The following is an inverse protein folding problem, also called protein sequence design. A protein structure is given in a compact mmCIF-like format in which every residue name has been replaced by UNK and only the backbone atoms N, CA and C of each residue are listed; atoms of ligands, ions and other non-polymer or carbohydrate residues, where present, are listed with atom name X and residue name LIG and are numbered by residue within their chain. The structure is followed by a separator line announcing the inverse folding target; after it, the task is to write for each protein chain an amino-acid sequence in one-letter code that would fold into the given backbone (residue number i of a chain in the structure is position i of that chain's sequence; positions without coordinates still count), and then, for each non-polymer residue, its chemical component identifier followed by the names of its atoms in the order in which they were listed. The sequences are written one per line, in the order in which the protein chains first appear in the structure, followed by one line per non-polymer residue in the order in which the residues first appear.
data_IF_383287725960
#
_entry.id   IF_383287725960
#
_cell.length_a   1.000
_cell.length_b   1.000
_cell.length_c   1.000
_cell.angle_alpha   90.00
_cell.angle_beta   90.00
_cell.angle_gamma   90.00
#
_symmetry.space_group_name_H-M   'P 1'
#
loop_
_entity.id
_entity.type
_entity.pdbx_description
1 polymer ?
#
# COMPACT_ATOMS: atom_id res chain seq x y z
N UNK A 1 -2.57 23.22 9.67
CA UNK A 1 -2.63 24.08 8.49
C UNK A 1 -4.26 24.10 8.76
N UNK A 2 -4.68 24.82 7.94
CA UNK A 2 -6.45 25.08 7.85
C UNK A 2 -6.81 24.58 6.52
N UNK A 3 -7.94 23.74 6.15
CA UNK A 3 -9.08 22.81 5.24
C UNK A 3 -8.81 23.90 3.82
N UNK A 4 -8.46 25.19 4.11
CA UNK A 4 -8.19 25.85 3.02
C UNK A 4 -7.56 25.25 1.72
N UNK A 5 -6.22 24.69 2.61
CA UNK A 5 -5.23 24.42 1.53
C UNK A 5 -5.36 23.05 1.54
N UNK A 6 -4.55 22.51 0.25
CA UNK A 6 -4.60 21.31 -0.93
C UNK A 6 -4.34 20.19 0.26
N UNK A 7 -4.79 18.97 0.38
CA UNK A 7 -3.48 17.80 1.04
C UNK A 7 -1.98 17.94 0.99
N UNK A 8 -1.88 17.70 -0.45
CA UNK A 8 -0.19 18.20 -0.66
C UNK A 8 0.59 19.40 0.04
N UNK A 9 -0.31 20.26 0.16
CA UNK A 9 0.34 21.56 1.08
C UNK A 9 0.43 21.13 2.10
N UNK A 10 -0.74 20.57 2.91
CA UNK A 10 -0.87 20.45 4.20
C UNK A 10 0.66 18.99 4.35
N UNK A 11 0.55 17.96 3.75
CA UNK A 11 1.75 17.24 3.72
C UNK A 11 2.84 18.20 3.81
N UNK A 12 4.02 18.71 3.19
CA UNK A 12 4.60 19.27 2.90
C UNK A 12 5.07 20.21 4.15
N UNK A 13 3.74 20.63 4.91
CA UNK A 13 4.30 21.41 6.39
C UNK A 13 3.93 20.62 7.42
N UNK A 14 3.65 19.39 7.39
CA UNK A 14 3.02 18.37 8.08
C UNK A 14 4.30 18.27 9.60
N UNK A 15 4.10 18.23 10.66
CA UNK A 15 5.21 18.43 11.96
C UNK A 15 5.96 19.43 12.34
N UNK A 16 5.68 20.41 11.14
CA UNK A 16 6.61 21.82 11.73
C UNK A 16 5.58 22.58 12.34
N UNK A 17 6.21 22.72 13.53
CA UNK A 17 5.20 23.75 14.87
C UNK A 17 5.88 25.06 13.90
N UNK A 18 4.97 26.46 13.84
CA UNK A 18 5.12 27.44 13.76
C UNK A 18 5.91 28.52 15.00
N UNK A 19 6.65 28.32 15.64
CA UNK A 19 6.77 28.75 16.92
C UNK A 19 8.55 29.51 16.82
N UNK A 20 8.24 30.70 17.13
CA UNK A 20 9.76 31.26 17.03
C UNK A 20 10.74 30.53 17.84
N UNK A 21 11.73 30.20 16.73
CA UNK A 21 13.01 29.65 17.72
C UNK A 21 13.20 28.27 17.36
N UNK A 22 11.68 27.53 17.29
CA UNK A 22 11.76 26.11 16.91
C UNK A 22 12.36 25.59 15.12
N UNK A 23 12.75 24.62 15.47
CA UNK A 23 13.39 23.96 14.24
C UNK A 23 11.74 23.81 13.60
N UNK A 24 11.87 24.05 11.93
CA UNK A 24 11.26 24.12 11.07
C UNK A 24 10.83 22.53 10.82
N UNK A 25 12.13 21.22 10.92
CA UNK A 25 11.77 19.88 10.76
C UNK A 25 11.59 19.14 12.27
N UNK A 26 10.15 18.44 13.01
CA UNK A 26 10.75 18.00 13.22
C UNK A 26 11.67 16.99 14.00
N UNK A 27 12.03 17.09 15.36
CA UNK A 27 13.36 16.69 16.13
C UNK A 27 12.82 15.07 16.42
N UNK A 28 14.10 14.97 15.98
CA UNK A 28 14.10 12.98 16.06
C UNK A 28 14.13 12.94 17.62
N UNK A 29 13.20 12.20 18.55
CA UNK A 29 13.07 11.91 20.00
C UNK A 29 13.38 10.77 20.61
N UNK A 30 14.67 9.77 20.35
CA UNK A 30 14.52 8.73 20.91
C UNK A 30 14.12 8.77 22.49
N UNK A 31 13.19 8.32 23.16
CA UNK A 31 13.02 8.47 24.58
C UNK A 31 12.23 7.28 24.63
N UNK A 32 12.66 6.02 25.56
CA UNK A 32 11.83 4.97 26.26
C UNK A 32 11.07 5.39 27.42
N UNK A 33 11.30 6.46 28.07
CA UNK A 33 11.03 7.03 29.43
C UNK A 33 10.80 8.23 29.08
N UNK A 34 9.61 8.89 29.97
CA UNK A 34 9.58 10.47 29.83
C UNK A 34 9.38 10.74 31.63
N UNK A 35 9.89 11.89 31.62
CA UNK A 35 9.74 13.04 33.10
C UNK A 35 8.18 12.53 33.66
N UNK A 36 7.98 12.13 35.03
CA UNK A 36 6.79 12.27 35.38
C UNK A 36 7.08 12.38 36.76
N UNK A 37 5.76 13.11 37.16
CA UNK A 37 5.39 13.56 38.71
C UNK A 37 3.77 13.65 38.85
N UNK A 38 3.60 12.47 39.97
CA UNK A 38 2.28 12.30 39.92
C UNK A 38 1.47 11.72 38.94
N UNK A 39 0.53 12.54 38.30
CA UNK A 39 -0.64 11.77 36.93
C UNK A 39 0.31 11.48 36.00
N UNK A 40 1.03 10.63 35.23
CA UNK A 40 1.48 10.58 34.07
C UNK A 40 1.19 10.86 32.45
N UNK A 41 1.60 12.09 32.23
CA UNK A 41 0.83 12.70 30.88
C UNK A 41 0.52 11.06 29.82
N UNK A 42 -1.11 12.00 29.53
CA UNK A 42 -1.56 10.87 28.46
C UNK A 42 -0.81 10.66 27.20
N UNK A 43 -0.73 9.38 26.82
CA UNK A 43 0.15 8.81 25.81
C UNK A 43 1.91 8.60 25.83
N UNK A 44 2.36 9.45 27.07
CA UNK A 44 4.02 9.87 27.45
C UNK A 44 4.18 9.56 28.62
N UNK A 45 3.32 8.13 29.49
CA UNK A 45 4.21 7.46 30.14
C UNK A 45 5.18 6.89 30.04
N UNK A 46 5.22 6.19 29.01
CA UNK A 46 6.44 5.29 28.42
C UNK A 46 6.40 5.13 26.83
N UNK A 47 7.71 5.08 26.51
CA UNK A 47 7.98 5.02 24.95
C UNK A 47 7.16 3.96 23.96
N UNK A 48 6.40 2.83 25.06
CA UNK A 48 6.11 2.44 23.84
C UNK A 48 4.21 2.45 23.76
N UNK A 49 3.84 3.98 24.78
CA UNK A 49 2.34 4.04 24.63
C UNK A 49 2.66 5.30 23.29
N UNK A 50 3.78 6.24 23.21
CA UNK A 50 3.47 7.00 22.65
C UNK A 50 4.91 8.38 22.65
N UNK A 51 5.22 8.78 21.39
CA UNK A 51 6.36 9.37 20.69
C UNK A 51 6.46 10.60 20.19
N UNK A 52 6.62 12.03 19.96
CA UNK A 52 6.51 12.88 19.62
C UNK A 52 6.92 12.65 17.63
N UNK A 53 8.13 11.63 17.43
CA UNK A 53 7.51 11.67 16.29
C UNK A 53 6.88 10.71 15.33
N UNK A 54 6.35 10.14 16.45
CA UNK A 54 5.09 8.81 15.77
C UNK A 54 3.99 10.01 15.01
N UNK A 55 3.06 10.42 16.33
CA UNK A 55 2.53 11.34 16.37
C UNK A 55 2.31 12.50 15.14
N UNK A 56 3.57 12.84 14.88
CA UNK A 56 3.84 14.11 13.88
C UNK A 56 3.72 13.10 12.39
N UNK A 57 4.09 11.81 12.31
CA UNK A 57 3.92 10.89 10.99
C UNK A 57 2.24 10.60 11.25
N UNK A 58 1.27 10.57 11.93
CA UNK A 58 0.13 10.01 12.00
C UNK A 58 -0.69 11.09 11.81
N UNK A 59 -0.62 12.54 12.09
CA UNK A 59 -0.81 13.35 11.38
C UNK A 59 -0.85 13.69 10.37
N UNK A 60 0.42 13.37 9.74
CA UNK A 60 0.53 13.97 8.16
C UNK A 60 -0.31 12.65 7.52
N UNK A 61 -0.50 11.27 7.85
CA UNK A 61 -1.00 10.37 7.26
C UNK A 61 -2.16 10.25 7.32
N UNK A 62 -2.72 11.47 8.27
CA UNK A 62 -4.05 10.93 8.64
C UNK A 62 -5.12 12.14 8.07
N UNK A 63 -4.29 13.38 7.40
CA UNK A 63 -4.71 14.06 6.71
C UNK A 63 -4.86 14.14 5.04
N UNK A 64 -4.12 12.89 4.55
CA UNK A 64 -4.84 12.42 3.22
C UNK A 64 -5.71 12.06 3.10
N UNK A 65 -6.47 11.29 4.42
CA UNK A 65 -7.68 10.97 3.81
C UNK A 65 -8.81 11.59 5.15
N UNK A 66 -8.42 12.86 5.73
CA UNK A 66 -9.42 13.87 6.09
C UNK A 66 -9.65 12.72 7.75
N UNK A 67 -8.67 11.66 8.32
CA UNK A 67 -9.02 10.59 9.39
C UNK A 67 -7.66 10.83 10.28
N UNK A 68 -7.54 9.95 11.15
CA UNK A 68 -6.60 9.41 12.57
C UNK A 68 -6.30 8.33 11.14
N UNK A 69 -4.19 8.66 11.75
CA UNK A 69 -3.40 7.14 12.04
C UNK A 69 -2.94 6.69 12.50
N UNK A 70 -2.70 5.33 13.19
CA UNK A 70 -1.94 4.87 13.30
C UNK A 70 -0.89 4.13 13.06
N UNK A 71 0.28 4.38 13.19
CA UNK A 71 2.05 4.07 12.81
C UNK A 71 2.36 2.75 13.51
N UNK A 72 3.17 1.56 12.74
CA UNK A 72 3.49 0.05 13.29
C UNK A 72 4.50 0.33 12.73
N UNK A 73 5.54 -0.92 13.47
CA UNK A 73 6.83 -1.20 13.03
C UNK A 73 6.94 -1.78 11.23
N UNK A 74 5.54 -2.65 11.07
CA UNK A 74 5.81 -2.97 9.59
C UNK A 74 4.23 -2.90 9.22
N UNK A 75 4.01 -3.11 7.56
CA UNK A 75 2.50 -3.29 7.01
C UNK A 75 1.98 -4.56 8.02
N UNK A 76 2.78 -5.72 7.96
CA UNK A 76 2.41 -6.75 8.91
C UNK A 76 2.26 -6.87 9.76
N UNK A 77 2.98 -5.79 10.57
CA UNK A 77 2.08 -5.66 12.01
C UNK A 77 0.89 -4.91 12.46
N UNK A 78 0.82 -3.78 11.62
CA UNK A 78 -0.49 -2.82 10.81
C UNK A 78 -1.62 -3.99 10.28
N UNK A 79 -1.59 -4.99 9.42
CA UNK A 79 -2.39 -6.21 9.26
C UNK A 79 -2.93 -6.83 10.36
N UNK A 80 -2.16 -7.18 11.45
CA UNK A 80 -2.17 -8.06 12.19
C UNK A 80 -3.02 -7.49 13.06
N UNK A 81 -2.71 -5.89 13.53
CA UNK A 81 -3.72 -5.33 14.43
C UNK A 81 -4.80 -5.47 14.12
N UNK A 82 -5.03 -5.09 12.81
CA UNK A 82 -6.28 -4.62 12.22
C UNK A 82 -7.32 -5.99 12.04
N UNK A 83 -6.53 -7.42 12.01
CA UNK A 83 -7.18 -8.57 12.41
C UNK A 83 -7.72 -8.83 13.04
N UNK A 84 -7.11 -8.59 14.18
CA UNK A 84 -6.87 -9.17 15.76
C UNK A 84 -8.40 -8.12 16.35
N UNK A 85 -8.28 -6.74 15.61
CA UNK A 85 -9.53 -6.24 16.01
C UNK A 85 -10.68 -6.07 15.72
N UNK A 86 -10.87 -6.65 14.05
CA UNK A 86 -11.88 -6.90 13.18
C UNK A 86 -11.87 -8.65 13.37
N UNK A 87 -11.66 -9.33 13.27
CA UNK A 87 -11.81 -10.85 13.50
C UNK A 87 -12.66 -11.09 14.11
N UNK A 88 -12.73 -10.79 15.89
CA UNK A 88 -13.21 -11.69 16.43
C UNK A 88 -14.73 -11.59 16.51
N UNK A 89 -15.43 -12.76 16.52
CA UNK A 89 -17.40 -13.10 16.26
C UNK A 89 -17.20 -13.47 15.01
N UNK A 90 -16.18 -12.99 14.16
CA UNK A 90 -16.24 -13.45 12.31
C UNK A 90 -15.78 -15.14 11.47
N UNK A 91 -16.27 -15.72 11.20
CA UNK A 91 -16.34 -16.99 10.78
C UNK A 91 -14.99 -16.53 9.45
N UNK A 92 -15.49 -15.47 8.68
CA UNK A 92 -14.58 -15.59 7.21
C UNK A 92 -13.80 -14.30 7.01
N UNK A 93 -12.57 -14.12 6.98
CA UNK A 93 -11.96 -12.82 6.16
C UNK A 93 -11.84 -13.46 4.74
N UNK A 94 -12.82 -12.68 3.90
CA UNK A 94 -13.06 -12.53 2.26
C UNK A 94 -12.06 -11.63 1.79
N UNK A 95 -11.17 -11.97 1.22
CA UNK A 95 -10.09 -11.74 0.82
C UNK A 95 -9.70 -11.53 -0.73
N UNK A 96 -8.79 -11.01 -1.56
CA UNK A 96 -8.38 -11.08 -3.31
C UNK A 96 -7.88 -12.10 -3.00
N UNK A 97 -7.96 -13.13 -4.60
CA UNK A 97 -7.67 -14.29 -4.76
C UNK A 97 -5.61 -14.07 -4.88
N UNK A 98 -5.58 -12.89 -5.71
CA UNK A 98 -4.68 -12.01 -6.10
C UNK A 98 -4.04 -11.43 -5.77
N UNK A 99 -4.26 -10.91 -4.50
CA UNK A 99 -3.59 -9.70 -3.59
C UNK A 99 -2.06 -10.27 -3.08
N UNK A 100 -1.84 -9.66 -1.78
CA UNK A 100 -0.03 -9.70 -1.38
C UNK A 100 -0.86 -10.88 -0.49
N UNK A 101 0.52 -11.82 -0.69
CA UNK A 101 0.08 -12.95 -0.03
C UNK A 101 0.14 -13.01 1.61
N UNK A 102 1.52 -12.17 2.22
CA UNK A 102 1.24 -11.69 3.62
C UNK A 102 0.16 -11.92 4.10
N UNK A 103 -0.98 -10.92 3.71
CA UNK A 103 -2.31 -11.00 4.28
C UNK A 103 -3.46 -12.20 4.45
N UNK A 104 -2.76 -13.03 2.94
CA UNK A 104 -3.42 -14.37 3.73
C UNK A 104 -2.69 -15.37 4.40
N UNK A 105 -1.40 -15.34 4.60
CA UNK A 105 -0.51 -15.68 5.38
C UNK A 105 -1.29 -15.44 7.15
N UNK A 106 -1.44 -14.81 7.10
CA UNK A 106 -1.83 -13.89 8.63
C UNK A 106 -3.38 -14.52 8.78
N UNK A 107 -4.21 -14.11 8.24
CA UNK A 107 -5.79 -14.24 8.25
C UNK A 107 -5.58 -16.33 8.02
N UNK A 108 -4.52 -16.64 7.53
CA UNK A 108 -4.73 -18.09 7.81
C UNK A 108 -4.22 -18.88 9.68
N UNK A 109 -3.49 -17.63 9.89
CA UNK A 109 -3.13 -17.71 11.44
C UNK A 109 -4.30 -17.37 12.22
N UNK A 110 -4.85 -17.15 12.07
CA UNK A 110 -6.40 -17.00 12.58
C UNK A 110 -7.43 -17.97 12.69
N UNK A 111 -6.89 -19.16 11.48
CA UNK A 111 -7.79 -20.21 12.18
C UNK A 111 -8.19 -20.99 13.43
N UNK A 112 -6.87 -21.24 14.43
CA UNK A 112 -7.03 -21.58 15.40
C UNK A 112 -8.40 -21.04 16.19
N UNK A 113 -8.58 -19.82 15.97
CA UNK A 113 -9.86 -19.05 16.37
C UNK A 113 -10.76 -18.80 15.80
N UNK A 114 -11.19 -20.20 14.60
CA UNK A 114 -12.32 -19.94 14.22
C UNK A 114 -12.48 -19.36 12.97
N UNK A 115 -11.81 -18.23 12.56
CA UNK A 115 -11.92 -17.31 11.43
C UNK A 115 -11.00 -18.16 10.11
N UNK A 116 -11.45 -18.12 8.85
CA UNK A 116 -10.84 -18.65 7.84
C UNK A 116 -10.59 -17.50 6.60
N UNK A 117 -9.31 -17.88 5.78
CA UNK A 117 -9.60 -17.00 4.72
C UNK A 117 -10.73 -17.65 3.77
N UNK A 118 -10.95 -16.35 2.86
CA UNK A 118 -12.14 -17.00 1.73
C UNK A 118 -11.06 -15.99 0.34
N UNK A 119 -10.41 -16.64 -0.54
CA UNK A 119 -10.18 -16.22 -1.62
C UNK A 119 -11.15 -15.86 -2.65
N UNK A 120 -11.10 -14.70 -3.38
CA UNK A 120 -12.59 -14.36 -4.20
C UNK A 120 -11.99 -13.23 -5.34
N UNK A 121 -12.19 -13.44 -6.43
CA UNK A 121 -12.13 -12.29 -7.41
C UNK A 121 -12.54 -11.22 -7.08
N UNK A 122 -12.13 -9.94 -6.32
CA UNK A 122 -13.18 -9.01 -6.04
C UNK A 122 -13.45 -8.16 -6.87
N UNK A 123 -13.44 -8.51 -8.40
CA UNK A 123 -13.72 -7.57 -9.86
C UNK A 123 -15.32 -8.13 -9.78
N UNK A 124 -15.54 -9.79 -9.25
CA UNK A 124 -16.98 -10.33 -9.63
C UNK A 124 -17.66 -10.15 -8.09
N UNK A 125 -18.37 -8.84 -7.83
CA UNK A 125 -19.07 -8.25 -7.03
C UNK A 125 -20.45 -9.28 -6.50
N UNK A 126 -20.89 -10.43 -7.48
CA UNK A 126 -21.66 -11.14 -7.02
C UNK A 126 -21.15 -12.13 -6.28
N UNK A 127 -19.79 -12.56 -6.24
CA UNK A 127 -18.87 -13.59 -5.91
C UNK A 127 -18.95 -12.82 -4.29
N UNK A 128 -18.08 -11.70 -3.95
CA UNK A 128 -18.32 -11.28 -2.99
C UNK A 128 -19.37 -10.81 -2.40
N UNK A 129 -20.58 -10.69 -2.57
CA UNK A 129 -21.65 -10.64 -1.99
C UNK A 129 -22.37 -12.03 -1.02
N UNK A 130 -22.08 -12.59 -2.15
CA UNK A 130 -22.41 -13.79 -1.96
C UNK A 130 -21.66 -14.50 -0.83
N UNK A 131 -20.29 -14.42 -0.68
CA UNK A 131 -19.57 -14.76 0.95
C UNK A 131 -19.33 -13.85 1.86
N UNK A 132 -20.00 -12.80 1.81
CA UNK A 132 -19.97 -12.12 2.74
C UNK A 132 -21.72 -12.30 3.47
N UNK A 133 -22.51 -12.87 2.96
CA UNK A 133 -23.65 -12.56 3.41
C UNK A 133 -23.75 -14.38 4.03
N UNK A 134 -22.78 -15.12 3.11
CA UNK A 134 -22.99 -16.54 3.96
C UNK A 134 -22.30 -17.20 5.34
N UNK A 135 -22.28 -16.18 6.07
CA UNK A 135 -21.61 -16.05 7.36
C UNK A 135 -21.10 -14.78 7.70
N UNK A 136 -20.99 -14.01 8.94
CA UNK A 136 -20.27 -12.70 9.75
C UNK A 136 -18.77 -13.22 9.44
N UNK A 137 -18.70 -11.82 8.22
CA UNK A 137 -17.16 -11.58 7.77
C UNK A 137 -16.35 -10.49 8.25
N UNK A 138 -15.20 -10.42 7.87
CA UNK A 138 -14.66 -9.23 7.56
C UNK A 138 -13.99 -9.10 6.14
N UNK A 139 -14.78 -8.28 5.14
CA UNK A 139 -13.84 -7.70 4.16
C UNK A 139 -12.72 -7.08 3.82
N UNK A 140 -11.39 -8.13 3.47
CA UNK A 140 -9.87 -6.97 3.01
C UNK A 140 -9.99 -7.33 2.01
N UNK A 141 -9.80 -5.84 1.36
CA UNK A 141 -9.57 -5.79 -0.24
C UNK A 141 -7.91 -5.09 -0.46
N UNK A 142 -7.60 -5.25 -1.40
CA UNK A 142 -6.98 -4.80 -1.99
C UNK A 142 -6.87 -4.46 -3.33
N UNK A 143 -6.57 -3.12 -3.63
CA UNK A 143 -6.94 -2.46 -5.09
C UNK A 143 -5.99 -1.50 -5.09
N UNK A 144 -5.27 -1.37 -6.61
CA UNK A 144 -4.99 -2.29 -7.82
C UNK A 144 -4.10 -3.49 -6.47
N UNK A 145 -4.11 -4.63 -6.28
CA UNK A 145 -3.42 -5.82 -6.54
C UNK A 145 -2.32 -5.73 -6.78
N UNK A 146 -1.59 -6.88 -5.73
CA UNK A 146 0.04 -6.79 -6.35
C UNK A 146 0.22 -8.54 -6.25
N UNK A 147 0.70 -8.79 -7.58
CA UNK A 147 1.68 -8.30 -8.62
C UNK A 147 0.48 -8.23 -10.03
N UNK A 148 -0.91 -8.13 -10.10
CA UNK A 148 -1.12 -8.61 -11.35
C UNK A 148 -1.83 -6.93 -11.21
N UNK A 149 -1.95 -6.31 -10.39
CA UNK A 149 -2.53 -4.63 -10.37
C UNK A 149 -4.45 -4.35 -11.28
N UNK A 150 -4.88 -5.54 -10.88
CA UNK A 150 -6.84 -5.41 -11.14
C UNK A 150 -7.27 -4.42 -10.07
N UNK A 151 -8.28 -3.99 -10.45
CA UNK A 151 -8.68 -2.82 -9.78
C UNK A 151 -10.34 -3.44 -9.57
N UNK A 152 -10.36 -3.03 -8.37
CA UNK A 152 -11.96 -3.45 -7.86
C UNK A 152 -12.33 -2.12 -7.77
N UNK A 153 -14.30 -2.13 -7.78
CA UNK A 153 -14.80 -1.45 -7.43
C UNK A 153 -15.13 -0.65 -5.72
N UNK A 154 -14.41 0.09 -5.52
CA UNK A 154 -14.56 0.45 -4.02
C UNK A 154 -15.56 0.90 -3.39
N UNK A 155 -16.44 1.72 -3.75
CA UNK A 155 -17.96 1.97 -3.54
C UNK A 155 -18.87 0.45 -4.01
N UNK A 156 -18.61 -0.39 -4.92
CA UNK A 156 -19.73 -1.56 -4.75
C UNK A 156 -19.76 -2.33 -3.93
N UNK A 157 -18.07 -2.60 -3.23
CA UNK A 157 -17.69 -3.40 -2.26
C UNK A 157 -17.93 -3.02 -1.57
N UNK A 158 -18.06 -1.12 -0.86
CA UNK A 158 -18.31 -0.79 0.46
C UNK A 158 -19.90 -0.84 0.27
N UNK A 159 -20.33 -1.23 -0.63
CA UNK A 159 -22.02 -1.10 -0.34
C UNK A 159 -22.69 -2.61 0.04
N UNK A 160 -21.94 -3.48 -0.31
CA UNK A 160 -21.99 -4.64 -0.30
C UNK A 160 -21.81 -4.97 1.26
N UNK A 161 -20.32 -4.96 1.55
CA UNK A 161 -20.00 -5.12 2.89
C UNK A 161 -21.10 -4.19 3.93
N UNK A 162 -21.43 -2.89 3.80
CA UNK A 162 -22.13 -2.32 4.72
C UNK A 162 -24.05 -3.24 4.92
N UNK A 163 -24.11 -3.65 3.50
CA UNK A 163 -25.45 -4.41 3.08
C UNK A 163 -25.22 -6.36 4.12
N UNK A 164 -23.81 -6.15 4.21
CA UNK A 164 -23.67 -7.39 5.22
C UNK A 164 -23.15 -7.20 6.28
N UNK A 165 -23.46 -5.86 7.12
CA UNK A 165 -22.40 -5.75 8.26
C UNK A 165 -21.10 -5.99 8.44
N UNK A 166 -20.51 -6.27 7.53
CA UNK A 166 -19.14 -6.77 7.73
C UNK A 166 -18.26 -4.95 6.76
N UNK A 167 -17.35 -4.79 8.40
CA UNK A 167 -16.43 -4.20 8.02
C UNK A 167 -15.60 -4.39 6.57
N UNK A 168 -14.86 -3.03 5.93
CA UNK A 168 -14.06 -3.33 4.88
C UNK A 168 -12.84 -2.77 5.26
N UNK A 169 -11.85 -2.98 4.87
CA UNK A 169 -10.59 -2.84 4.98
C UNK A 169 -9.95 -2.55 3.47
N UNK A 170 -9.08 -1.79 3.59
CA UNK A 170 -8.53 -1.55 2.10
C UNK A 170 -7.05 -1.50 2.15
N UNK A 171 -6.32 -2.59 1.71
CA UNK A 171 -5.04 -2.26 1.53
C UNK A 171 -4.23 -0.73 0.33
N UNK A 172 -3.81 -0.31 0.44
CA UNK A 172 -3.57 1.08 -0.18
C UNK A 172 -2.49 1.39 -1.08
N UNK A 173 -1.79 0.36 -0.34
CA UNK A 173 -0.39 0.63 -0.28
C UNK A 173 -0.15 0.63 -1.54
N UNK A 174 -0.20 0.33 -2.96
CA UNK A 174 0.07 0.77 -4.29
C UNK A 174 -0.41 1.84 -4.35
N UNK A 175 -1.56 2.61 -4.70
CA UNK A 175 -1.99 3.56 -4.91
C UNK A 175 -1.66 5.13 -3.85
N UNK A 176 -1.60 4.57 -2.65
CA UNK A 176 -1.34 5.71 -1.62
C UNK A 176 -2.58 6.69 -1.12
N UNK A 177 -2.68 7.51 -0.21
CA UNK A 177 -3.89 8.28 -0.21
C UNK A 177 -3.77 9.37 -1.14
N UNK A 178 -2.91 9.97 -2.11
CA UNK A 178 -3.05 10.81 -2.95
C UNK A 178 -3.39 10.46 -3.92
N UNK A 179 -3.69 8.83 -4.73
CA UNK A 179 -4.22 8.51 -5.70
C UNK A 179 -5.27 7.72 -5.64
N UNK A 180 -5.74 7.36 -4.22
CA UNK A 180 -6.72 6.70 -3.51
C UNK A 180 -7.32 7.01 -2.33
N UNK A 181 -8.79 7.07 -2.05
CA UNK A 181 -9.24 7.25 -0.92
C UNK A 181 -10.17 6.91 -0.24
N UNK A 182 -9.81 5.16 -0.06
CA UNK A 182 -10.96 4.17 -0.11
C UNK A 182 -11.96 4.53 1.51
N UNK A 183 -11.78 5.46 2.86
CA UNK A 183 -12.45 5.91 3.42
C UNK A 183 -13.60 7.03 2.88
N UNK A 184 -13.31 7.29 1.49
CA UNK A 184 -14.47 8.44 0.78
C UNK A 184 -15.58 7.39 0.24
N UNK A 185 -14.82 6.21 -0.36
CA UNK A 185 -15.67 5.27 -0.70
C UNK A 185 -16.40 4.23 0.39
N UNK A 186 -16.25 4.78 1.60
CA UNK A 186 -16.85 3.92 2.55
C UNK A 186 -16.32 2.63 3.47
N UNK A 187 -14.87 2.51 2.99
CA UNK A 187 -13.94 1.35 4.00
C UNK A 187 -13.94 1.96 5.35
N UNK A 188 -14.15 0.70 6.43
CA UNK A 188 -13.71 0.89 7.74
C UNK A 188 -12.41 1.76 7.64
N UNK A 189 -11.79 0.97 7.10
CA UNK A 189 -10.03 1.83 7.47
C UNK A 189 -9.32 1.28 6.08
N UNK A 190 -8.11 2.27 6.07
CA UNK A 190 -7.08 2.09 5.46
C UNK A 190 -5.83 1.54 5.41
N UNK A 191 -5.05 0.67 4.90
CA UNK A 191 -4.24 -0.43 5.51
C UNK A 191 -2.69 0.37 4.53
N UNK A 192 -1.73 0.78 5.27
CA UNK A 192 -0.85 1.27 4.49
C UNK A 192 0.56 0.37 4.73
N UNK A 193 1.64 -0.16 3.76
CA UNK A 193 2.89 -0.49 4.37
C UNK A 193 3.13 1.09 4.03
N UNK A 194 4.02 1.77 4.86
CA UNK A 194 5.06 2.90 4.96
C UNK A 194 6.43 2.47 4.26
N UNK A 195 7.12 1.58 4.14
CA UNK A 195 7.58 0.92 3.70
C UNK A 195 8.12 1.05 1.90
N UNK A 196 6.75 1.61 1.16
CA UNK A 196 6.77 1.21 0.04
C UNK A 196 6.65 2.78 -0.21
N UNK A 197 5.99 3.39 -1.58
CA UNK A 197 5.74 4.81 -1.94
C UNK A 197 5.96 5.89 -0.85
N UNK A 198 5.16 5.70 0.40
CA UNK A 198 5.57 6.69 1.31
C UNK A 198 6.66 7.14 1.97
N UNK A 199 7.70 6.04 2.35
CA UNK A 199 9.15 6.54 2.81
C UNK A 199 9.84 6.79 1.32
N UNK A 200 9.47 6.08 -0.07
CA UNK A 200 10.14 6.00 -1.12
C UNK A 200 11.42 6.03 -1.37
N UNK A 201 12.63 5.91 -0.52
CA UNK A 201 14.01 6.03 -0.26
C UNK A 201 14.62 4.05 -0.34
N UNK A 202 13.68 3.13 -0.21
CA UNK A 202 14.29 1.91 0.20
C UNK A 202 14.78 1.31 1.88
N UNK A 203 14.70 2.19 2.78
CA UNK A 203 15.65 2.12 3.45
C UNK A 203 14.35 2.38 4.91
N UNK A 204 13.37 1.94 4.66
CA UNK A 204 12.71 1.97 6.10
C UNK A 204 11.71 0.98 6.05
N UNK A 205 11.23 0.36 7.28
CA UNK A 205 10.23 -0.70 7.63
C UNK A 205 9.21 0.03 8.17
N UNK A 206 8.04 0.18 7.71
CA UNK A 206 6.88 0.70 8.24
C UNK A 206 5.51 0.42 7.84
N UNK A 207 4.48 0.45 8.89
CA UNK A 207 3.13 0.64 8.22
C UNK A 207 2.38 1.29 9.21
N UNK A 208 0.81 1.51 8.33
CA UNK A 208 -0.58 2.50 9.50
C UNK A 208 -1.61 2.10 9.12
N UNK A 209 -2.25 1.98 10.20
CA UNK A 209 -3.78 1.97 9.72
C UNK A 209 -4.44 3.69 10.25
N UNK A 210 -5.69 4.20 8.86
CA UNK A 210 -6.12 4.69 9.34
C UNK A 210 -7.63 5.10 8.74
N UNK A 211 -8.28 5.49 9.95
CA UNK A 211 -9.78 5.45 9.79
C UNK A 211 -10.33 6.34 10.02
N UNK A 212 -11.50 6.68 10.34
CA UNK A 212 -12.52 7.85 10.82
C UNK A 212 -13.38 7.07 12.14
N UNK A 213 -13.21 5.62 12.76
CA UNK A 213 -13.63 5.32 13.58
C UNK A 213 -12.55 5.13 14.59
N UNK A 214 -12.96 5.84 15.39
CA UNK A 214 -12.55 6.22 16.90
C UNK A 214 -12.65 4.82 17.96
N UNK A 215 -12.78 4.05 17.53
CA UNK A 215 -13.14 2.95 18.81
C UNK A 215 -12.19 2.02 17.51
N UNK A 216 -12.19 1.86 16.66
CA UNK A 216 -11.06 0.63 15.67
C UNK A 216 -9.89 1.21 16.34
N UNK A 217 -9.67 2.61 16.46
CA UNK A 217 -8.12 3.26 16.57
C UNK A 217 -7.85 2.63 18.02
N UNK A 218 -8.61 2.97 18.71
CA UNK A 218 -8.59 2.83 19.95
C UNK A 218 -7.90 1.25 20.28
N UNK A 219 -8.74 0.33 19.47
CA UNK A 219 -8.54 -1.09 19.69
C UNK A 219 -6.78 -1.37 18.88
N UNK A 220 -7.11 -0.95 17.87
CA UNK A 220 -5.17 -0.89 17.03
C UNK A 220 -4.34 -0.44 17.82
N UNK A 221 -4.89 1.19 18.77
CA UNK A 221 -3.66 1.59 19.69
C UNK A 221 -3.30 0.56 20.42
N UNK A 222 -4.11 -0.27 20.88
CA UNK A 222 -3.85 -1.21 22.27
C UNK A 222 -3.25 -2.25 21.77
N UNK A 223 -3.28 -3.12 20.49
CA UNK A 223 -2.99 -4.09 20.19
C UNK A 223 -1.43 -3.79 19.91
N UNK A 224 -1.10 -2.31 19.54
CA UNK A 224 0.40 -1.77 18.93
C UNK A 224 0.95 -1.75 20.50
N UNK A 225 0.62 -0.90 21.52
CA UNK A 225 1.45 -1.24 22.73
C UNK A 225 1.45 -2.71 23.22
N UNK A 226 0.26 -3.19 23.33
CA UNK A 226 0.45 -4.91 23.87
C UNK A 226 1.13 -5.76 23.30
N UNK A 227 1.31 -5.89 21.63
CA UNK A 227 1.63 -6.81 21.00
C UNK A 227 3.46 -5.81 20.85
N UNK A 228 3.47 -4.93 21.21
CA UNK A 228 5.20 -4.17 20.98
C UNK A 228 5.10 -3.55 19.41
N UNK A 229 4.16 -3.42 18.40
CA UNK A 229 4.63 -3.24 17.48
C UNK A 229 4.70 -1.93 17.01
N UNK A 230 5.33 -1.53 17.80
CA UNK A 230 5.68 0.45 17.85
C UNK A 230 6.59 0.66 17.03
N UNK A 231 6.58 1.86 16.61
CA UNK A 231 7.78 2.25 15.17
C UNK A 231 9.13 2.50 16.02
N UNK A 232 10.25 2.73 15.44
CA UNK A 232 11.04 3.58 16.03
C UNK A 232 11.01 4.69 16.10
N UNK A 233 11.32 5.84 16.56
CA UNK A 233 11.33 6.69 15.89
C UNK A 233 12.36 7.69 15.19
N UNK A 234 13.73 6.94 14.76
CA UNK A 234 14.07 7.14 13.66
C UNK A 234 13.85 7.09 12.10
N UNK A 235 13.24 5.50 11.94
CA UNK A 235 12.30 5.14 10.77
C UNK A 235 10.90 5.95 10.79
N UNK A 236 10.22 6.39 12.08
CA UNK A 236 9.07 6.80 11.73
C UNK A 236 9.64 9.00 11.43
N UNK A 237 10.71 9.21 11.89
CA UNK A 237 11.00 10.37 11.23
C UNK A 237 11.58 10.51 9.47
N UNK A 238 11.98 9.19 9.03
CA UNK A 238 12.27 9.32 7.73
C UNK A 238 11.43 8.98 7.03
N UNK A 239 10.39 8.55 7.21
CA UNK A 239 9.13 7.85 6.91
C UNK A 239 8.50 9.54 6.55
N UNK A 240 8.10 10.42 7.55
CA UNK A 240 7.94 11.82 7.32
C UNK A 240 8.45 12.57 6.85
N UNK A 241 10.11 12.39 6.81
CA UNK A 241 10.68 13.23 5.34
C UNK A 241 10.08 12.49 4.24
N UNK A 242 10.43 11.28 3.87
CA UNK A 242 9.91 11.06 2.68
C UNK A 242 8.67 10.92 2.29
N UNK A 243 7.19 11.39 3.24
CA UNK A 243 6.70 11.20 2.92
C UNK A 243 6.17 13.23 2.21
N UNK A 244 6.70 14.24 2.85
CA UNK A 244 6.83 15.81 2.46
C UNK A 244 6.83 15.55 0.72
N UNK A 245 7.83 14.44 -0.30
CA UNK A 245 8.13 14.47 -1.15
C UNK A 245 7.11 13.17 -2.05
N UNK A 246 6.11 12.95 -1.26
CA UNK A 246 5.45 11.88 -1.87
C UNK A 246 4.59 12.23 -3.08
N UNK A 247 3.66 13.76 -3.16
CA UNK A 247 3.53 14.33 -4.26
C UNK A 247 3.87 14.45 -5.50
N UNK A 248 5.20 14.71 -5.40
CA UNK A 248 6.66 14.48 -6.46
C UNK A 248 7.00 13.62 -7.31
N UNK A 249 7.12 12.40 -6.12
CA UNK A 249 7.61 11.16 -6.92
C UNK A 249 6.55 10.60 -7.33
N UNK A 250 5.30 10.43 -6.64
CA UNK A 250 4.18 9.27 -7.74
C UNK A 250 3.65 10.04 -8.38
N UNK A 251 3.58 11.70 -8.72
CA UNK A 251 3.20 12.19 -9.85
C UNK A 251 4.25 11.72 -11.45
N UNK A 252 5.39 11.82 -11.23
CA UNK A 252 6.78 11.56 -12.04
C UNK A 252 6.75 9.76 -12.15
N UNK A 253 6.30 9.13 -10.95
CA UNK A 253 6.05 7.61 -11.22
C UNK A 253 5.23 7.18 -11.70
N UNK A 254 4.35 7.33 -11.47
CA UNK A 254 3.27 7.29 -12.60
C UNK A 254 2.77 7.76 -14.18
N UNK A 255 3.19 8.61 -14.24
CA UNK A 255 3.73 9.14 -15.72
C UNK A 255 4.85 8.24 -16.11
N UNK A 256 5.64 7.87 -15.45
CA UNK A 256 6.80 7.01 -16.68
C UNK A 256 6.31 6.21 -16.36
N UNK A 257 5.50 5.09 -15.43
CA UNK A 257 4.56 3.58 -15.84
C UNK A 257 3.82 3.57 -16.83
N UNK A 258 3.07 5.27 -17.04
CA UNK A 258 2.41 4.97 -17.64
C UNK A 258 3.39 4.68 -18.99
N UNK A 259 3.97 5.74 -19.73
CA UNK A 259 4.89 5.38 -20.38
C UNK A 259 5.62 4.17 -20.93
N UNK A 260 6.13 3.51 -19.73
CA UNK A 260 6.76 2.24 -20.37
C UNK A 260 5.76 1.12 -20.51
N UNK A 261 4.54 1.45 -19.64
CA UNK A 261 3.51 0.36 -20.08
C UNK A 261 3.29 -0.04 -21.34
N UNK A 262 2.72 1.48 -21.80
CA UNK A 262 2.39 1.73 -23.20
C UNK A 262 3.48 1.50 -24.35
N UNK A 263 5.15 1.57 -23.87
CA UNK A 263 5.85 1.55 -24.71
C UNK A 263 6.06 -0.34 -24.48
N UNK A 264 5.80 -1.28 -23.33
CA UNK A 264 5.82 -3.11 -23.33
C UNK A 264 4.71 -3.67 -24.39
N UNK A 265 3.38 -2.58 -24.42
CA UNK A 265 2.40 -2.74 -24.61
C UNK A 265 2.41 -3.42 -25.90
N UNK A 266 3.07 -2.35 -26.89
CA UNK A 266 3.74 -2.86 -28.50
C UNK A 266 5.10 -3.61 -28.47
N UNK A 267 5.66 -4.20 -27.55
CA UNK A 267 7.16 -4.92 -27.96
C UNK A 267 6.94 -6.41 -27.90
N UNK A 268 7.56 -6.49 -29.23
CA UNK A 268 6.96 -8.16 -29.85
C UNK A 268 7.63 -9.24 -28.61
N UNK A 269 8.74 -8.81 -27.63
CA UNK A 269 8.83 -9.70 -26.90
C UNK A 269 7.81 -9.48 -25.40
N UNK A 270 6.76 -9.28 -25.47
CA UNK A 270 5.99 -9.05 -23.98
C UNK A 270 4.10 -9.53 -24.94
N UNK A 271 4.06 -10.21 -24.17
CA UNK A 271 2.64 -11.27 -24.24
C UNK A 271 1.65 -10.26 -23.83
N UNK A 272 1.50 -9.81 -22.42
CA UNK A 272 0.71 -8.97 -21.36
C UNK A 272 1.49 -8.08 -20.71
N UNK A 273 0.44 -6.73 -20.54
CA UNK A 273 1.01 -5.71 -19.73
C UNK A 273 -0.02 -5.29 -18.71
N UNK A 274 -0.27 -5.62 -17.53
CA UNK A 274 -0.55 -5.56 -16.20
C UNK A 274 -0.43 -3.67 -15.61
N UNK A 275 -1.29 -3.04 -15.72
CA UNK A 275 -1.13 -1.60 -15.30
C UNK A 275 -2.53 -0.92 -15.54
N UNK A 276 -3.08 -0.30 -14.39
CA UNK A 276 -4.83 0.42 -14.98
C UNK A 276 -4.86 1.39 -15.71
N UNK A 277 -3.95 2.41 -16.27
CA UNK A 277 -3.59 2.93 -17.03
C UNK A 277 -3.96 2.99 -18.59
N UNK A 278 -3.72 1.54 -19.31
CA UNK A 278 -3.78 1.03 -20.38
C UNK A 278 -4.79 0.37 -20.96
N UNK A 279 -5.41 1.19 -22.28
CA UNK A 279 -6.25 0.39 -23.05
C UNK A 279 -5.38 -0.91 -23.90
N UNK A 280 -6.08 -1.97 -23.60
CA UNK A 280 -5.79 -2.55 -24.75
C UNK A 280 -6.59 -3.42 -25.28
N UNK A 281 -6.34 -4.07 -26.30
CA UNK A 281 -7.28 -4.91 -26.84
C UNK A 281 -6.93 -6.42 -26.14
N UNK A 282 -8.16 -6.61 -25.16
CA UNK A 282 -8.70 -7.99 -24.24
C UNK A 282 -8.36 -7.27 -23.22
N UNK A 283 -8.14 -6.04 -22.60
CA UNK A 283 -8.45 -5.59 -21.37
C UNK A 283 -10.21 -5.09 -21.54
N UNK A 284 -10.83 -5.49 -20.31
CA UNK A 284 -12.12 -4.87 -20.67
C UNK A 284 -11.66 -3.31 -20.16
N UNK A 285 -12.61 -2.36 -20.97
CA UNK A 285 -12.53 -0.91 -21.22
C UNK A 285 -13.33 -0.64 -19.78
N UNK A 286 -14.33 -1.49 -19.17
CA UNK A 286 -14.97 -0.40 -17.97
C UNK A 286 -13.59 -1.00 -16.62
N UNK A 287 -12.80 -1.87 -16.77
CA UNK A 287 -11.53 -1.76 -15.71
C UNK A 287 -10.88 -0.54 -15.87
N UNK A 288 -10.88 -0.07 -16.92
CA UNK A 288 -9.61 0.80 -16.88
C UNK A 288 -10.34 2.75 -16.79
N UNK A 289 -11.79 2.05 -17.33
CA UNK A 289 -12.99 3.58 -16.95
C UNK A 289 -12.81 3.45 -15.17
N UNK A 290 -13.08 2.24 -14.57
CA UNK A 290 -13.04 2.49 -13.08
C UNK A 290 -12.03 3.24 -12.22
N UNK A 291 -10.87 2.53 -12.97
CA UNK A 291 -9.56 2.74 -12.74
C UNK A 291 -9.04 4.08 -13.15
N UNK A 292 -9.60 4.91 -13.95
CA UNK A 292 -9.63 6.63 -13.85
C UNK A 292 -10.50 6.96 -13.28
N UNK A 293 -11.73 6.56 -13.04
CA UNK A 293 -12.45 7.48 -12.11
C UNK A 293 -12.04 7.02 -10.30
N UNK A 294 -11.73 6.31 -10.22
CA UNK A 294 -11.16 5.72 -8.33
C UNK A 294 -9.36 6.69 -8.74
N UNK A 295 -8.92 6.42 -9.79
CA UNK A 295 -7.22 7.29 -9.74
C UNK A 295 -7.23 8.58 -10.63
N UNK A 296 -7.88 9.21 -10.65
CA UNK A 296 -8.26 10.62 -11.34
C UNK A 296 -6.35 11.09 -11.60
N UNK A 297 -5.49 11.09 -10.72
CA UNK A 297 -4.58 11.65 -10.66
C UNK A 297 -3.32 10.42 -11.07
N UNK A 298 -3.51 9.52 -11.03
CA UNK A 298 -2.28 8.06 -11.74
C UNK A 298 -2.75 7.12 -11.04
N UNK A 299 -1.67 6.03 -11.92
CA UNK A 299 -1.91 4.66 -11.02
C UNK A 299 -0.70 3.88 -10.02
N UNK A 300 0.32 4.89 -9.89
CA UNK A 300 1.22 4.36 -9.35
C UNK A 300 2.06 4.16 -9.77
N UNK A 301 3.30 3.91 -9.01
CA UNK A 301 4.89 2.87 -9.48
C UNK A 301 4.53 1.74 -10.23
N UNK A 302 3.90 0.86 -9.65
CA UNK A 302 3.91 -0.51 -10.04
C UNK A 302 3.66 -0.97 -11.16
N UNK A 303 3.97 -1.91 -11.99
CA UNK A 303 3.46 -2.27 -13.23
C UNK A 303 4.13 -4.01 -13.43
N UNK A 304 3.74 -4.43 -14.13
CA UNK A 304 3.98 -6.05 -14.29
C UNK A 304 3.56 -6.22 -15.86
N UNK A 305 4.69 -7.38 -16.68
CA UNK A 305 4.15 -7.53 -17.80
C UNK A 305 4.77 -9.14 -17.81
N UNK A 306 4.25 -9.78 -19.00
CA UNK A 306 4.71 -11.24 -19.00
C UNK A 306 5.74 -11.43 -20.24
N UNK A 307 6.73 -11.74 -20.29
CA UNK A 307 7.80 -12.05 -21.39
C UNK A 307 7.28 -13.63 -22.16
N UNK A 308 7.82 -13.38 -23.47
CA UNK A 308 7.63 -14.53 -24.21
C UNK A 308 8.98 -15.19 -24.96
N UNK A 309 9.56 -16.42 -24.47
CA UNK A 309 8.36 -17.44 -24.26
C UNK A 309 8.28 -17.47 -22.47
N UNK A 310 6.89 -17.79 -22.43
CA UNK A 310 6.66 -17.81 -20.90
C UNK A 310 7.12 -18.91 -20.27
N UNK A 311 8.48 -18.49 -19.99
CA UNK A 311 9.28 -19.09 -19.17
C UNK A 311 10.18 -18.56 -17.63
N UNK A 312 10.60 -19.02 -16.77
CA UNK A 312 11.28 -18.72 -15.77
C UNK A 312 12.99 -18.54 -15.77
N UNK A 313 13.58 -18.70 -16.86
CA UNK A 313 14.63 -18.76 -17.79
C UNK A 313 14.68 -17.66 -18.61
N UNK A 314 13.40 -17.40 -19.30
CA UNK A 314 13.74 -15.90 -20.30
C UNK A 314 13.58 -14.86 -19.11
N UNK A 315 12.42 -15.03 -18.21
CA UNK A 315 12.26 -13.60 -17.56
C UNK A 315 13.66 -13.82 -16.34
N UNK A 316 13.75 -14.16 -15.97
CA UNK A 316 15.00 -13.95 -15.14
C UNK A 316 16.43 -13.55 -15.81
N UNK A 317 16.73 -14.00 -17.30
CA UNK A 317 17.49 -13.46 -18.20
C UNK A 317 17.52 -12.32 -18.62
N UNK A 318 15.64 -11.53 -18.77
CA UNK A 318 15.82 -9.82 -18.92
C UNK A 318 16.00 -9.38 -17.36
N UNK A 319 15.78 -9.93 -16.51
CA UNK A 319 15.79 -9.27 -14.85
C UNK A 319 17.61 -9.40 -14.87
N UNK A 320 18.27 -10.21 -15.34
CA UNK A 320 19.41 -10.00 -15.09
C UNK A 320 20.44 -9.32 -16.04
N UNK A 321 19.86 -8.65 -17.28
CA UNK A 321 20.32 -8.02 -18.31
C UNK A 321 20.38 -6.66 -18.11
N UNK A 322 19.32 -5.85 -17.35
CA UNK A 322 19.48 -4.64 -16.83
C UNK A 322 20.67 -3.81 -16.31
N UNK A 323 21.00 -2.68 -16.82
CA UNK A 323 22.10 -2.04 -16.51
C UNK A 323 22.04 -1.07 -15.33
N UNK A 324 20.58 -0.58 -15.59
CA UNK A 324 20.22 0.93 -14.83
C UNK A 324 18.80 0.28 -13.64
N UNK A 325 17.90 -1.00 -14.16
CA UNK A 325 17.11 -1.44 -13.25
C UNK A 325 17.16 -1.83 -12.26
N UNK A 326 17.34 -2.07 -10.79
CA UNK A 326 18.16 -2.87 -10.10
C UNK A 326 17.15 -4.41 -9.69
N UNK A 327 17.50 -5.45 -9.94
CA UNK A 327 17.33 -6.54 -9.28
C UNK A 327 16.71 -7.03 -8.07
N UNK A 328 15.99 -6.21 -7.64
CA UNK A 328 15.79 -6.40 -5.88
C UNK A 328 13.98 -6.75 -6.13
N UNK A 329 13.51 -6.74 -4.54
CA UNK A 329 12.04 -6.50 -4.62
C UNK A 329 11.63 -5.51 -3.96
N UNK A 330 10.41 -5.32 -3.43
CA UNK A 330 9.97 -4.10 -3.16
C UNK A 330 9.25 -3.35 -4.20
N UNK A 331 8.71 -2.42 -3.66
CA UNK A 331 8.75 -1.18 -4.66
C UNK A 331 8.12 0.40 -4.06
N UNK A 332 8.21 1.30 -4.85
CA UNK A 332 7.68 2.36 -4.74
C UNK A 332 8.98 3.46 -4.51
N UNK A 333 10.30 2.75 -3.92
CA UNK A 333 11.34 3.62 -3.96
C UNK A 333 11.62 5.15 -4.99
N UNK A 334 12.71 5.70 -4.81
CA UNK A 334 13.22 6.38 -6.25
C UNK A 334 13.75 6.04 -7.54
N UNK A 335 14.42 4.57 -6.77
CA UNK A 335 15.03 3.66 -7.84
C UNK A 335 14.20 2.89 -8.75
N UNK A 336 14.31 2.61 -10.22
CA UNK A 336 13.09 1.60 -10.25
C UNK A 336 13.59 0.02 -9.99
N UNK A 337 13.46 -1.05 -9.77
CA UNK A 337 13.03 -2.63 -9.33
C UNK A 337 12.31 -2.96 -9.91
N UNK A 338 12.96 -4.61 -10.73
CA UNK A 338 12.60 -5.14 -10.97
C UNK A 338 12.60 -6.88 -10.57
N UNK A 339 11.36 -7.79 -11.05
CA UNK A 339 11.73 -9.01 -10.09
C UNK A 339 10.58 -9.94 -10.85
N UNK A 340 11.56 -11.12 -11.29
CA UNK A 340 10.08 -12.11 -11.33
C UNK A 340 9.45 -12.69 -10.03
N UNK A 341 8.17 -12.67 -10.80
CA UNK A 341 7.05 -12.82 -9.30
C UNK A 341 7.13 -14.29 -9.35
N UNK A 342 6.83 -15.52 -9.84
CA UNK A 342 6.70 -16.93 -9.73
C UNK A 342 7.87 -17.66 -8.62
N UNK A 343 9.09 -16.73 -8.52
CA UNK A 343 10.40 -16.98 -7.52
C UNK A 343 9.97 -17.18 -6.08
N UNK A 344 8.75 -16.18 -5.97
CA UNK A 344 8.25 -16.36 -4.37
C UNK A 344 7.42 -17.33 -3.69
N UNK A 345 7.95 -18.53 -2.79
CA UNK A 345 6.87 -19.47 -2.62
C UNK A 345 5.48 -18.68 -2.42
N UNK A 346 4.53 -19.74 -2.58
CA UNK A 346 2.98 -19.03 -2.64
C UNK A 346 2.57 -18.06 -3.30
N UNK A 347 3.16 -17.90 -4.25
CA UNK A 347 3.12 -16.62 -5.82
C UNK A 347 2.20 -17.26 -6.50
N UNK A 348 1.07 -16.83 -7.03
CA UNK A 348 0.38 -17.29 -8.24
C UNK A 348 0.59 -16.26 -9.68
N UNK A 349 1.35 -16.07 -9.55
CA UNK A 349 1.82 -15.33 -11.31
C UNK A 349 2.06 -16.09 -11.90
N UNK A 350 1.76 -16.04 -12.71
CA UNK A 350 2.20 -16.53 -14.33
C UNK A 350 4.08 -16.48 -14.48
N UNK A 351 4.60 -17.53 -14.74
CA UNK A 351 6.14 -18.26 -14.59
C UNK A 351 6.92 -16.94 -14.96
N UNK A 352 6.58 -16.36 -16.26
CA UNK A 352 7.63 -15.92 -17.00
C UNK A 352 6.75 -14.00 -16.80
N UNK A 353 6.45 -13.56 -15.33
CA UNK A 353 5.84 -12.71 -15.24
C UNK A 353 7.15 -11.61 -14.40
N UNK A 354 7.27 -10.44 -14.33
CA UNK A 354 8.17 -9.45 -14.35
C UNK A 354 7.41 -8.13 -13.35
N UNK A 355 7.59 -8.59 -12.46
CA UNK A 355 6.79 -7.12 -11.86
C UNK A 355 8.24 -6.34 -11.49
N UNK A 356 7.74 -4.59 -12.33
CA UNK A 356 8.56 -3.37 -12.15
C UNK A 356 7.90 -2.59 -11.47
N UNK A 357 9.14 -2.03 -10.50
CA UNK A 357 8.40 -0.56 -9.26
C UNK A 357 9.20 0.02 -10.84
N UNK A 358 8.62 1.19 -10.92
CA UNK A 358 8.87 2.64 -11.68
C UNK A 358 9.84 3.32 -10.91
N UNK A 359 10.95 3.84 -10.47
CA UNK A 359 11.26 5.04 -9.82
C UNK A 359 11.51 6.53 -10.32
N UNK A 360 12.22 7.29 -10.18
CA UNK A 360 12.08 8.94 -10.82
C UNK A 360 13.22 8.94 -11.87
N UNK A 361 13.51 7.59 -12.31
CA UNK A 361 14.99 8.14 -13.01
C UNK A 361 13.99 8.96 -14.57
N UNK A 362 14.84 9.29 -15.48
CA UNK A 362 14.60 9.61 -17.34
C UNK A 362 14.07 8.65 -17.35
N UNK A 363 12.62 8.92 -18.31
CA UNK A 363 12.19 7.64 -18.50
C UNK A 363 12.29 7.12 -19.75
N UNK A 364 12.92 7.68 -20.76
CA UNK A 364 14.12 7.35 -21.89
C UNK A 364 15.12 6.57 -21.52
N UNK A 365 15.46 6.65 -20.72
CA UNK A 365 17.04 5.95 -19.90
C UNK A 365 16.49 4.87 -19.28
N UNK A 366 15.48 4.18 -18.76
CA UNK A 366 14.67 3.22 -18.45
C UNK A 366 14.38 2.71 -19.41
N UNK A 367 13.58 3.47 -20.46
CA UNK A 367 13.14 2.84 -21.92
C UNK A 367 14.34 1.96 -22.40
N UNK A 368 15.50 2.39 -22.66
CA UNK A 368 16.23 2.01 -23.35
C UNK A 368 16.99 0.73 -22.54
N UNK A 369 17.42 0.97 -21.30
CA UNK A 369 17.93 -0.31 -20.32
C UNK A 369 16.51 -1.64 -20.45
N UNK A 370 15.22 -1.01 -20.77
CA UNK A 370 13.96 -2.10 -20.79
C UNK A 370 14.89 -2.94 -22.55
N UNK A 371 14.26 -2.30 -23.22
CA UNK A 371 14.67 -2.64 -24.49
C UNK A 371 15.92 -3.53 -24.99
N UNK A 372 17.15 -2.81 -24.45
CA UNK A 372 18.36 -3.72 -24.52
C UNK A 372 18.37 -5.20 -23.68
N UNK A 373 17.40 -5.08 -22.67
CA UNK A 373 17.02 -6.56 -21.55
C UNK A 373 16.50 -6.96 -22.36
N UNK A 374 15.59 -6.74 -23.13
CA UNK A 374 14.21 -7.60 -23.68
C UNK A 374 15.02 -8.16 -25.27
N UNK A 375 15.87 -7.80 -25.66
CA UNK A 375 16.80 -8.20 -26.64
C UNK A 375 17.80 -9.75 -26.46
N UNK A 376 17.12 -10.45 -25.73
CA UNK A 376 17.68 -11.86 -25.71
C UNK A 376 17.55 -12.57 -26.75
N UNK A 377 18.38 -13.30 -27.05
CA UNK A 377 18.55 -14.24 -28.31
C UNK A 377 17.95 -15.29 -27.98
#
# INVERSE_FOLDING_TARGET
MPDVFSAESRLIHAGTERVPGQPATPPLTPASIYVSQGTPHPGRGYGRDGNPGWEALEQALGGLEDAEAVAFASGQAASMALMLALAPGRERIVLPEDGYYGGRVLADRLRPNGTRPVPVDLRDLAAVERELTAAPSLLWAETPTNPLLRVADLTGLAGIAAAAGAPMVVDNTVATGLLQRPLDAGATASLYSLTKSVSGHSDVILGAVVSRDAGLLADVRAWRSSGGGIPGPFEAWLALRGLKTLPLRIARQSASALAIAGHLAGHPRVTAVHYPGIDRPGIDKTTSALARRQMPDGFGPLLSFEVTPDSADAADKVVARSQLILPATSFGGVESTWERRARWPGETAPVGLIRMSVGVEPVADLLTDIDQALEVP
#
